data_IF_081775307473
#
_entry.id   IF_081775307473
#
_cell.length_a   1.000
_cell.length_b   1.000
_cell.length_c   1.000
_cell.angle_alpha   90.00
_cell.angle_beta   90.00
_cell.angle_gamma   90.00
#
_symmetry.space_group_name_H-M   'P 1'
#
loop_
_entity.id
_entity.type
_entity.pdbx_description
1 polymer ?
#
# COMPACT_ATOMS: atom_id res chain seq x y z
N UNK A 1 12.22 -37.97 15.22
CA UNK A 1 11.48 -36.82 16.00
C UNK A 1 9.90 -37.12 16.40
N UNK A 2 9.86 -36.82 17.71
CA UNK A 2 8.91 -37.30 18.63
C UNK A 2 7.76 -36.27 18.71
N UNK A 3 6.92 -36.79 17.74
CA UNK A 3 5.59 -35.68 17.47
C UNK A 3 4.86 -35.68 18.70
N UNK A 4 4.66 -34.03 19.17
CA UNK A 4 3.72 -33.78 20.65
C UNK A 4 2.28 -34.04 20.01
N UNK A 5 1.88 -34.18 20.89
CA UNK A 5 -0.20 -34.16 20.50
C UNK A 5 -0.28 -33.07 19.51
N UNK A 6 -0.14 -31.87 20.03
CA UNK A 6 -0.58 -30.81 19.73
C UNK A 6 -0.09 -30.40 18.22
N UNK A 7 1.36 -30.59 17.67
CA UNK A 7 1.35 -30.80 16.27
C UNK A 7 1.06 -32.04 15.53
N UNK A 8 0.14 -32.92 16.14
CA UNK A 8 -0.71 -33.95 15.66
C UNK A 8 -1.63 -33.66 15.49
N UNK A 9 -2.44 -33.03 16.21
CA UNK A 9 -3.82 -32.60 16.22
C UNK A 9 -4.19 -31.52 14.92
N UNK A 10 -2.90 -30.42 15.28
CA UNK A 10 -2.81 -29.24 13.99
C UNK A 10 -2.70 -29.60 12.72
N UNK A 11 -2.14 -30.49 12.45
CA UNK A 11 -1.83 -31.41 11.17
C UNK A 11 -3.28 -32.04 10.60
N UNK A 12 -4.25 -32.65 11.68
CA UNK A 12 -5.25 -33.18 11.21
C UNK A 12 -6.52 -32.20 11.27
N UNK A 13 -6.18 -31.01 11.82
CA UNK A 13 -7.71 -30.24 12.14
C UNK A 13 -7.39 -29.37 11.26
N UNK A 14 -6.86 -28.78 10.39
CA UNK A 14 -5.99 -28.08 9.23
C UNK A 14 -6.79 -28.53 8.09
N UNK A 15 -6.40 -29.97 7.33
CA UNK A 15 -7.24 -30.05 6.25
C UNK A 15 -8.67 -30.28 6.46
N UNK A 16 -9.32 -31.02 7.92
CA UNK A 16 -10.36 -30.51 7.83
C UNK A 16 -11.17 -29.64 7.49
N UNK A 17 -10.78 -28.04 8.00
CA UNK A 17 -11.11 -26.94 8.49
C UNK A 17 -11.33 -26.62 6.57
N UNK A 18 -10.02 -26.88 5.77
CA UNK A 18 -10.25 -26.40 4.39
C UNK A 18 -11.01 -27.47 3.53
N UNK A 19 -11.37 -28.40 4.26
CA UNK A 19 -12.63 -29.24 3.25
C UNK A 19 -13.99 -28.45 4.01
N UNK A 20 -14.02 -28.30 4.70
CA UNK A 20 -15.40 -28.00 5.24
C UNK A 20 -15.82 -26.27 4.16
N UNK A 21 -15.12 -25.49 4.40
CA UNK A 21 -14.95 -24.46 3.99
C UNK A 21 -15.31 -24.65 2.50
N UNK A 22 -14.55 -25.47 1.85
CA UNK A 22 -14.75 -25.87 0.65
C UNK A 22 -15.73 -26.53 -0.09
N UNK A 23 -16.79 -27.09 0.97
CA UNK A 23 -18.13 -27.54 0.73
C UNK A 23 -18.94 -26.49 1.13
N UNK A 24 -18.98 -25.85 2.17
CA UNK A 24 -19.96 -24.63 1.93
C UNK A 24 -20.02 -23.64 1.23
N UNK A 25 -18.87 -23.30 0.49
CA UNK A 25 -18.49 -22.62 -0.98
C UNK A 25 -19.36 -23.40 -2.03
N UNK A 26 -19.35 -24.46 -2.54
CA UNK A 26 -20.14 -25.24 -3.45
C UNK A 26 -21.62 -25.32 -3.37
N UNK A 27 -22.09 -25.79 -1.88
CA UNK A 27 -23.40 -25.32 -1.75
C UNK A 27 -23.99 -24.04 -1.70
N UNK A 28 -23.39 -23.21 -1.22
CA UNK A 28 -24.08 -21.37 -1.41
C UNK A 28 -24.06 -21.66 -3.33
N UNK A 29 -23.17 -21.28 -4.00
CA UNK A 29 -23.20 -21.66 -5.31
C UNK A 29 -24.21 -22.27 -6.00
N UNK A 30 -24.46 -23.42 -5.72
CA UNK A 30 -25.65 -23.96 -5.95
C UNK A 30 -27.12 -23.45 -5.96
N UNK A 31 -27.34 -22.86 -4.58
CA UNK A 31 -28.26 -22.40 -4.10
C UNK A 31 -28.38 -20.80 -4.59
N UNK A 32 -27.18 -20.22 -4.99
CA UNK A 32 -27.51 -19.17 -5.73
C UNK A 32 -27.90 -18.87 -7.04
N UNK A 33 -27.86 -20.30 -7.77
CA UNK A 33 -27.53 -20.46 -9.04
C UNK A 33 -29.14 -20.76 -9.11
N UNK A 34 -30.02 -21.90 -8.45
CA UNK A 34 -31.30 -22.25 -8.23
C UNK A 34 -32.20 -20.51 -7.76
N UNK A 35 -31.24 -19.66 -7.16
CA UNK A 35 -32.32 -18.70 -6.92
C UNK A 35 -32.59 -17.66 -8.27
N UNK A 36 -31.34 -17.79 -9.23
CA UNK A 36 -31.70 -17.01 -10.65
C UNK A 36 -32.65 -17.30 -11.26
N UNK A 37 -32.87 -18.59 -11.53
CA UNK A 37 -33.65 -19.28 -12.18
C UNK A 37 -34.99 -19.38 -11.89
N UNK A 38 -35.51 -19.20 -10.53
CA UNK A 38 -36.93 -19.25 -10.04
C UNK A 38 -37.62 -17.81 -10.17
N UNK A 39 -36.22 -16.43 -9.91
CA UNK A 39 -36.58 -15.42 -10.50
C UNK A 39 -36.80 -14.86 -11.76
N UNK A 40 -36.03 -15.94 -12.94
CA UNK A 40 -36.79 -15.37 -13.90
C UNK A 40 -38.07 -16.16 -14.31
N UNK A 41 -38.49 -16.58 -13.77
CA UNK A 41 -39.81 -17.50 -14.11
C UNK A 41 -40.96 -16.92 -13.27
N UNK A 42 -40.59 -16.12 -12.42
CA UNK A 42 -41.74 -15.16 -11.82
C UNK A 42 -41.46 -13.68 -12.29
N UNK A 43 -40.61 -13.35 -12.84
CA UNK A 43 -40.29 -12.18 -13.86
C UNK A 43 -41.36 -12.40 -15.11
N UNK A 44 -41.06 -13.17 -15.84
CA UNK A 44 -41.91 -14.11 -17.02
C UNK A 44 -43.42 -13.73 -16.91
N UNK A 45 -44.17 -14.22 -15.68
CA UNK A 45 -45.33 -14.17 -15.20
C UNK A 45 -45.63 -12.91 -15.04
N UNK A 46 -44.83 -11.99 -14.30
CA UNK A 46 -45.21 -10.64 -14.41
C UNK A 46 -45.60 -9.65 -15.61
N UNK A 47 -44.49 -9.85 -16.93
CA UNK A 47 -44.39 -9.17 -17.98
C UNK A 47 -46.23 -9.95 -18.60
N UNK A 48 -46.90 -10.75 -18.66
CA UNK A 48 -48.28 -10.68 -19.37
C UNK A 48 -49.24 -11.17 -18.75
N UNK A 49 -49.45 -10.65 -17.61
CA UNK A 49 -50.48 -10.00 -16.95
C UNK A 49 -51.08 -8.65 -17.05
N UNK A 50 -50.07 -7.63 -17.55
CA UNK A 50 -50.49 -6.26 -16.95
C UNK A 50 -50.57 -5.87 -19.16
N UNK A 51 -51.30 -6.26 -20.02
CA UNK A 51 -51.69 -5.79 -21.57
C UNK A 51 -53.22 -5.41 -21.45
N UNK A 52 -52.98 -4.31 -21.45
CA UNK A 52 -54.36 -3.88 -21.65
C UNK A 52 -55.31 -4.43 -23.02
N UNK A 53 -56.23 -4.99 -22.74
CA UNK A 53 -56.72 -5.16 -24.22
C UNK A 53 -57.17 -4.20 -24.66
N UNK A 54 -56.74 -3.04 -25.86
CA UNK A 54 -57.76 -2.68 -27.33
C UNK A 54 -58.30 -1.38 -26.63
N UNK A 55 -58.30 -0.05 -27.72
CA UNK A 55 -57.56 1.13 -27.77
C UNK A 55 -57.96 2.21 -27.62
N UNK A 56 -56.92 2.99 -28.06
CA UNK A 56 -56.99 4.50 -27.54
C UNK A 56 -58.29 5.33 -29.12
N UNK A 57 -59.26 5.77 -28.65
CA UNK A 57 -60.09 6.52 -29.25
C UNK A 57 -60.04 8.06 -28.80
N UNK A 58 -58.87 8.43 -29.67
CA UNK A 58 -58.41 10.06 -29.62
C UNK A 58 -60.34 10.77 -29.68
N UNK A 59 -60.73 11.31 -29.02
CA UNK A 59 -61.95 12.25 -29.49
C UNK A 59 -61.21 13.87 -29.29
N UNK A 60 -61.20 14.42 -31.02
CA UNK A 60 -61.16 16.18 -30.41
C UNK A 60 -61.87 16.90 -30.04
N UNK A 61 -61.97 18.16 -28.85
CA UNK A 61 -63.25 19.03 -28.50
C UNK A 61 -63.23 19.89 -29.54
N UNK A 62 -64.01 20.72 -29.59
CA UNK A 62 -64.56 21.90 -30.85
C UNK A 62 -64.06 23.11 -31.34
N UNK A 63 -62.98 23.12 -29.83
CA UNK A 63 -61.65 24.40 -30.30
C UNK A 63 -60.04 23.27 -30.27
N UNK A 64 -60.12 22.47 -31.13
CA UNK A 64 -58.37 22.17 -31.32
C UNK A 64 -57.83 21.74 -30.67
N UNK A 65 -58.04 21.67 -29.51
CA UNK A 65 -56.89 21.13 -28.20
C UNK A 65 -56.99 19.75 -27.85
N UNK A 66 -55.96 18.85 -27.70
CA UNK A 66 -55.76 17.77 -27.62
C UNK A 66 -56.32 17.93 -25.75
N UNK A 67 -57.04 17.63 -25.53
CA UNK A 67 -57.50 17.07 -24.00
C UNK A 67 -57.20 15.65 -23.73
N UNK A 68 -56.10 15.24 -22.69
CA UNK A 68 -55.72 14.01 -21.84
C UNK A 68 -56.95 14.24 -21.06
N UNK A 69 -57.70 13.29 -20.66
CA UNK A 69 -58.49 12.83 -19.87
C UNK A 69 -58.03 13.68 -18.08
N UNK A 70 -58.41 14.41 -17.54
CA UNK A 70 -58.17 14.44 -16.36
C UNK A 70 -58.46 13.36 -15.55
N UNK A 71 -57.23 12.50 -15.63
CA UNK A 71 -57.02 11.57 -14.10
C UNK A 71 -56.93 12.56 -12.66
N UNK A 72 -58.33 11.67 -12.37
CA UNK A 72 -58.59 12.19 -11.01
C UNK A 72 -57.74 12.99 -10.01
N UNK A 73 -58.85 14.21 -9.16
CA UNK A 73 -58.35 14.92 -8.27
C UNK A 73 -57.19 13.99 -7.44
N UNK A 74 -56.05 14.67 -6.75
CA UNK A 74 -55.37 14.39 -6.18
C UNK A 74 -55.77 13.89 -4.54
N UNK A 75 -57.27 14.07 -4.16
CA UNK A 75 -57.23 14.14 -2.86
C UNK A 75 -58.31 13.04 -2.66
N UNK A 76 -58.46 11.86 -3.44
CA UNK A 76 -59.35 10.85 -3.31
C UNK A 76 -58.27 9.37 -3.59
N UNK A 77 -56.70 9.49 -3.38
CA UNK A 77 -56.07 8.19 -4.09
C UNK A 77 -56.74 6.99 -2.52
N UNK A 78 -56.68 6.14 -2.67
CA UNK A 78 -57.09 5.23 -1.95
C UNK A 78 -55.55 4.49 -0.74
N UNK A 79 -55.32 3.85 0.16
CA UNK A 79 -54.00 3.81 0.87
C UNK A 79 -52.88 3.36 0.01
N UNK A 80 -53.56 2.57 -0.62
CA UNK A 80 -52.80 1.27 -1.66
C UNK A 80 -52.26 1.89 -2.82
N UNK A 81 -52.92 2.73 -3.43
CA UNK A 81 -52.50 3.71 -4.43
C UNK A 81 -51.60 4.69 -4.54
N UNK A 82 -51.47 5.26 -3.14
CA UNK A 82 -50.54 6.27 -2.52
C UNK A 82 -49.35 5.68 -2.22
N UNK A 83 -49.16 4.21 -1.70
CA UNK A 83 -47.98 3.26 -1.33
C UNK A 83 -47.50 3.12 -2.87
N UNK A 84 -47.94 2.73 -3.65
CA UNK A 84 -47.31 2.73 -5.51
C UNK A 84 -46.99 3.53 -6.13
N UNK A 85 -47.69 5.34 -6.08
CA UNK A 85 -47.48 5.96 -6.48
C UNK A 85 -45.99 6.32 -5.52
N UNK A 86 -45.93 6.03 -4.39
CA UNK A 86 -44.50 6.41 -3.80
C UNK A 86 -43.81 5.13 -3.94
N UNK A 87 -43.57 3.97 -4.16
CA UNK A 87 -42.51 3.14 -4.99
C UNK A 87 -42.42 3.41 -6.26
N UNK A 88 -43.22 4.06 -7.06
CA UNK A 88 -42.99 4.49 -8.63
C UNK A 88 -42.13 5.64 -8.46
N UNK A 89 -42.02 6.50 -7.34
CA UNK A 89 -40.91 7.97 -7.46
C UNK A 89 -40.31 7.10 -6.94
N UNK A 90 -39.53 6.45 -6.01
CA UNK A 90 -38.43 6.09 -5.43
C UNK A 90 -37.63 5.43 -6.45
N UNK A 91 -38.60 4.33 -7.02
CA UNK A 91 -38.20 3.41 -8.42
C UNK A 91 -36.89 4.66 -9.53
N UNK A 92 -38.04 5.64 -9.66
CA UNK A 92 -37.45 6.96 -10.58
C UNK A 92 -36.05 7.20 -9.74
N UNK A 93 -36.35 7.63 -9.10
CA UNK A 93 -35.31 8.07 -8.23
C UNK A 93 -34.05 7.23 -8.14
N UNK A 94 -34.14 6.51 -7.70
CA UNK A 94 -33.13 5.35 -8.07
C UNK A 94 -32.40 5.09 -9.14
N UNK A 95 -33.11 4.89 -10.38
CA UNK A 95 -32.50 4.90 -11.59
C UNK A 95 -31.90 6.01 -11.99
N UNK A 96 -32.24 7.19 -11.75
CA UNK A 96 -31.70 8.28 -12.30
C UNK A 96 -29.89 8.19 -11.10
N UNK A 97 -30.27 8.30 -9.62
CA UNK A 97 -28.97 8.33 -9.05
C UNK A 97 -27.87 6.99 -9.59
N UNK A 98 -28.76 5.69 -9.75
CA UNK A 98 -27.79 4.95 -10.48
C UNK A 98 -27.31 5.23 -11.33
N UNK A 99 -27.71 6.11 -12.35
CA UNK A 99 -27.23 6.74 -13.89
C UNK A 99 -26.29 7.62 -13.43
N UNK A 100 -26.49 8.20 -12.00
CA UNK A 100 -25.20 9.50 -12.11
C UNK A 100 -24.28 8.40 -11.35
N UNK A 101 -24.41 7.67 -10.41
CA UNK A 101 -23.16 6.93 -9.82
C UNK A 101 -22.37 6.01 -11.25
N UNK A 102 -22.88 5.38 -11.98
CA UNK A 102 -22.52 5.45 -13.35
C UNK A 102 -21.75 5.75 -14.04
N UNK A 103 -22.48 7.24 -14.11
CA UNK A 103 -21.06 8.25 -14.48
C UNK A 103 -20.02 9.02 -14.09
N UNK A 104 -20.24 9.00 -12.49
CA UNK A 104 -18.98 8.83 -11.67
C UNK A 104 -17.90 8.01 -12.07
N UNK A 105 -18.75 6.31 -11.84
CA UNK A 105 -17.90 5.61 -12.38
C UNK A 105 -16.56 5.70 -13.29
N UNK A 106 -17.51 5.73 -14.62
CA UNK A 106 -16.84 6.11 -15.68
C UNK A 106 -16.02 7.61 -16.05
N UNK A 107 -16.15 8.17 -14.83
CA UNK A 107 -15.30 9.49 -15.32
C UNK A 107 -14.02 9.18 -14.47
N UNK A 108 -14.23 8.52 -13.23
CA UNK A 108 -12.90 7.74 -12.37
C UNK A 108 -12.36 7.42 -12.90
N UNK A 109 -12.85 6.25 -14.18
CA UNK A 109 -12.20 5.06 -14.43
C UNK A 109 -11.08 5.77 -15.75
N UNK A 110 -11.62 6.59 -16.45
CA UNK A 110 -10.69 7.58 -17.42
C UNK A 110 -9.64 8.33 -16.81
N UNK A 111 -9.94 8.88 -15.47
CA UNK A 111 -8.98 9.28 -14.58
C UNK A 111 -7.74 8.64 -14.25
N UNK A 112 -8.10 7.29 -13.84
CA UNK A 112 -7.13 6.02 -13.48
C UNK A 112 -6.42 5.77 -14.96
N UNK A 113 -7.55 5.91 -15.81
CA UNK A 113 -6.33 5.15 -17.21
C UNK A 113 -5.25 6.28 -17.68
N UNK A 114 -5.71 8.22 -17.54
CA UNK A 114 -5.29 8.85 -17.56
C UNK A 114 -4.20 9.10 -16.68
N UNK A 115 -3.84 8.45 -15.42
CA UNK A 115 -2.80 8.65 -14.19
C UNK A 115 -2.19 7.45 -14.71
N UNK A 116 -2.56 6.36 -15.40
CA UNK A 116 -1.42 4.81 -15.44
C UNK A 116 -1.01 5.39 -16.91
N UNK A 117 -0.87 5.98 -18.14
CA UNK A 117 -0.87 6.65 -18.74
C UNK A 117 -0.03 8.08 -18.59
N UNK A 118 -0.37 8.72 -17.74
CA UNK A 118 0.83 9.71 -17.33
C UNK A 118 2.24 8.90 -17.01
N UNK A 119 1.55 7.89 -15.66
CA UNK A 119 2.85 7.10 -15.07
C UNK A 119 3.74 6.53 -16.27
N UNK A 120 3.11 5.48 -16.80
CA UNK A 120 4.10 4.75 -18.43
C UNK A 120 4.45 5.74 -19.01
N UNK A 121 4.30 6.95 -19.46
CA UNK A 121 5.21 7.63 -20.80
C UNK A 121 5.95 8.82 -19.74
N UNK A 122 6.13 8.98 -18.21
CA UNK A 122 6.91 10.15 -17.58
C UNK A 122 7.57 8.74 -16.22
N UNK A 123 7.38 7.53 -16.22
CA UNK A 123 8.62 6.87 -15.75
C UNK A 123 9.90 6.84 -15.80
N UNK A 124 10.10 7.15 -17.18
CA UNK A 124 11.67 7.44 -17.70
C UNK A 124 12.14 8.52 -17.08
N UNK A 125 11.74 9.53 -16.78
CA UNK A 125 11.77 11.27 -16.81
C UNK A 125 11.48 11.80 -15.27
N UNK A 126 10.92 10.47 -14.37
CA UNK A 126 10.76 10.87 -12.79
C UNK A 126 11.83 10.43 -12.23
N UNK A 127 12.06 11.54 -11.24
CA UNK A 127 12.80 11.56 -10.23
C UNK A 127 13.30 9.70 -9.78
N UNK A 128 14.19 8.98 -9.02
CA UNK A 128 14.35 8.43 -8.22
C UNK A 128 13.77 8.03 -7.34
N UNK A 129 12.77 7.00 -6.93
CA UNK A 129 11.94 6.68 -5.60
C UNK A 129 12.83 7.17 -4.32
N UNK A 130 12.26 7.44 -3.47
CA UNK A 130 13.66 7.18 -2.31
C UNK A 130 14.41 5.67 -2.17
N UNK A 131 13.03 4.73 -2.34
CA UNK A 131 13.77 3.65 -1.96
C UNK A 131 14.22 3.01 -3.06
N UNK A 132 14.32 3.24 -4.31
CA UNK A 132 15.13 3.50 -5.11
C UNK A 132 17.18 3.85 -5.23
N UNK A 133 16.46 4.95 -4.63
CA UNK A 133 17.94 6.11 -4.02
C UNK A 133 18.36 5.00 -3.09
N UNK A 134 18.00 4.26 -2.13
CA UNK A 134 18.35 3.81 -0.91
C UNK A 134 19.08 2.77 -1.72
N UNK A 135 18.35 1.96 -2.09
CA UNK A 135 18.61 0.68 -2.69
C UNK A 135 20.30 1.27 -3.77
N UNK A 136 20.38 2.40 -4.52
CA UNK A 136 21.39 2.25 -5.56
C UNK A 136 22.43 2.75 -4.65
N UNK A 137 22.53 4.17 -3.79
CA UNK A 137 23.37 4.46 -2.64
C UNK A 137 23.49 3.20 -1.83
N UNK A 138 22.96 2.21 -1.59
CA UNK A 138 23.33 0.92 -0.22
C UNK A 138 24.76 0.08 -1.75
N UNK A 139 24.39 0.51 -3.08
CA UNK A 139 24.93 -0.52 -3.58
C UNK A 139 26.56 0.00 -3.80
N UNK A 140 26.04 1.32 -4.25
CA UNK A 140 27.23 1.80 -4.57
C UNK A 140 28.64 2.23 -2.87
N UNK A 141 27.64 2.27 -1.66
CA UNK A 141 28.65 2.24 -0.82
C UNK A 141 29.26 0.90 -0.29
N UNK A 142 28.70 0.13 -0.72
CA UNK A 142 29.33 -1.43 -0.39
C UNK A 142 30.49 -1.62 -1.35
N UNK A 143 30.30 -1.26 -2.39
CA UNK A 143 31.35 -1.37 -3.80
C UNK A 143 32.64 -0.33 -3.21
N UNK A 144 32.32 0.93 -2.82
CA UNK A 144 33.09 1.76 -2.11
C UNK A 144 34.02 1.09 -1.29
N UNK A 145 33.32 0.43 0.10
CA UNK A 145 33.86 0.41 1.05
C UNK A 145 34.72 -0.87 0.37
N UNK A 146 34.33 -1.82 -0.29
CA UNK A 146 35.05 -2.67 -1.21
C UNK A 146 36.37 -2.74 -1.94
N UNK A 147 36.45 -1.88 -2.51
CA UNK A 147 37.65 -1.06 -3.81
C UNK A 147 38.74 -0.72 -2.68
N UNK A 148 38.20 -0.38 -1.22
CA UNK A 148 39.37 0.22 -0.83
C UNK A 148 40.29 -1.20 0.01
N UNK A 149 41.69 -0.77 0.31
CA UNK A 149 42.39 -2.11 0.45
C UNK A 149 42.28 -2.47 1.60
N UNK A 150 42.05 -1.31 2.82
CA UNK A 150 41.45 -1.96 4.17
C UNK A 150 40.56 -2.70 4.00
N UNK A 151 39.45 -3.25 3.50
CA UNK A 151 38.34 -4.05 3.00
C UNK A 151 39.03 -5.39 3.04
N UNK A 152 39.95 -5.90 2.68
CA UNK A 152 40.88 -6.89 2.18
C UNK A 152 40.50 -7.82 3.46
N UNK A 153 40.92 -7.42 5.01
CA UNK A 153 40.91 -8.07 6.25
C UNK A 153 39.70 -8.38 6.20
N UNK A 154 38.35 -7.82 6.03
CA UNK A 154 37.05 -7.58 6.36
C UNK A 154 36.15 -8.92 5.53
N UNK A 155 35.49 -10.20 5.93
CA UNK A 155 34.68 -10.65 5.44
C UNK A 155 33.59 -9.98 4.96
N UNK A 156 33.05 -10.88 4.11
CA UNK A 156 31.79 -9.95 3.97
C UNK A 156 30.48 -9.75 4.41
N UNK A 157 30.30 -10.75 5.58
CA UNK A 157 29.15 -10.01 6.89
C UNK A 157 29.62 -8.42 7.09
N UNK A 158 31.11 -8.24 7.56
CA UNK A 158 31.92 -7.16 7.75
C UNK A 158 31.54 -6.10 7.24
N UNK A 159 31.47 -6.78 5.89
CA UNK A 159 31.55 -5.42 4.75
C UNK A 159 29.83 -5.11 4.67
N UNK A 160 29.15 -6.15 4.84
CA UNK A 160 27.31 -5.11 5.42
C UNK A 160 27.45 -5.11 5.95
N UNK A 161 27.98 -5.52 7.42
CA UNK A 161 27.51 -4.74 8.54
C UNK A 161 27.76 -3.29 8.52
N UNK A 162 29.17 -3.44 7.73
CA UNK A 162 29.71 -1.39 7.98
C UNK A 162 28.29 -0.82 6.85
N UNK A 163 27.95 -1.63 5.51
CA UNK A 163 27.06 -0.99 4.85
C UNK A 163 25.64 -0.50 5.42
N UNK A 164 25.36 -1.16 6.22
CA UNK A 164 24.18 -1.25 6.93
C UNK A 164 24.36 -0.11 7.64
N UNK A 165 25.24 0.04 8.74
CA UNK A 165 24.89 0.68 9.87
C UNK A 165 25.39 2.48 8.87
N UNK A 166 26.06 2.77 7.79
CA UNK A 166 26.39 4.03 7.04
C UNK A 166 25.01 4.02 6.90
N UNK A 167 24.18 3.20 6.38
CA UNK A 167 23.14 3.56 5.42
C UNK A 167 21.94 3.74 6.50
N UNK A 168 21.61 3.24 7.70
CA UNK A 168 21.21 4.17 8.77
C UNK A 168 21.74 5.24 9.00
N UNK A 169 22.57 5.76 8.99
CA UNK A 169 22.72 6.97 9.58
C UNK A 169 22.25 8.13 8.06
N UNK A 170 22.71 7.40 6.71
CA UNK A 170 22.10 8.12 5.83
C UNK A 170 20.80 8.05 5.92
N UNK A 171 20.18 7.26 5.67
CA UNK A 171 18.47 7.38 5.65
C UNK A 171 17.99 7.65 6.85
N UNK A 172 18.49 8.07 8.28
CA UNK A 172 18.13 8.83 9.17
C UNK A 172 18.47 10.72 8.94
N UNK A 173 19.22 11.07 8.03
CA UNK A 173 20.15 12.21 7.70
C UNK A 173 18.75 12.78 6.44
N UNK A 174 18.65 11.63 5.02
CA UNK A 174 17.83 12.14 4.63
C UNK A 174 16.47 12.14 4.91
N UNK A 175 15.94 11.56 5.19
CA UNK A 175 14.34 11.67 6.47
C UNK A 175 14.46 13.01 7.17
N UNK A 176 14.84 13.38 7.95
CA UNK A 176 15.12 14.78 8.16
C UNK A 176 15.69 15.78 7.68
N UNK A 177 16.06 15.78 6.22
CA UNK A 177 16.34 17.02 5.56
C UNK A 177 15.39 16.93 4.38
N UNK A 178 14.69 16.17 3.96
CA UNK A 178 13.84 15.78 2.97
C UNK A 178 14.35 15.83 1.39
N UNK A 179 15.42 15.36 1.41
CA UNK A 179 16.17 15.13 0.47
C UNK A 179 16.77 16.12 -0.57
N UNK A 180 17.26 17.43 0.11
CA UNK A 180 17.94 18.48 -0.73
C UNK A 180 19.30 17.99 -0.57
N UNK A 181 20.29 17.42 -0.66
CA UNK A 181 21.66 16.98 -1.69
C UNK A 181 21.90 17.16 -2.98
N UNK A 182 22.19 18.71 -3.18
CA UNK A 182 23.44 18.47 -4.53
C UNK A 182 24.22 17.28 -4.35
N UNK A 183 24.37 17.11 -5.90
CA UNK A 183 25.12 15.87 -6.93
C UNK A 183 26.14 15.59 -6.25
N UNK A 184 27.26 16.78 -6.39
CA UNK A 184 28.70 17.17 -5.11
C UNK A 184 28.87 16.86 -3.86
N UNK A 185 27.52 17.08 -3.17
CA UNK A 185 27.47 16.73 -1.51
C UNK A 185 27.21 15.15 -1.73
N UNK A 186 25.89 14.91 -2.49
CA UNK A 186 26.08 13.40 -2.09
C UNK A 186 27.57 12.27 -2.70
N UNK A 187 27.98 13.17 -3.42
CA UNK A 187 28.99 12.47 -3.71
C UNK A 187 30.65 11.94 -2.70
N UNK A 188 30.39 13.29 -2.08
CA UNK A 188 31.27 13.39 -1.05
C UNK A 188 30.85 12.25 0.37
N UNK A 189 29.46 12.80 0.74
CA UNK A 189 28.77 12.26 1.79
C UNK A 189 28.96 10.49 1.90
N UNK A 190 28.48 9.99 0.38
CA UNK A 190 28.54 8.63 0.47
C UNK A 190 29.66 7.94 -0.54
N UNK A 191 30.72 8.78 -1.01
CA UNK A 191 32.22 8.47 -1.68
C UNK A 191 32.97 8.58 -0.02
N UNK A 192 33.15 9.03 0.52
CA UNK A 192 34.20 9.40 1.60
C UNK A 192 33.08 9.03 3.18
N UNK A 193 32.41 9.98 3.55
CA UNK A 193 32.28 10.20 4.74
C UNK A 193 31.48 9.20 5.47
N UNK A 194 30.16 8.21 4.74
CA UNK A 194 29.82 7.07 4.69
C UNK A 194 30.98 5.91 5.17
N UNK A 195 31.80 6.10 4.51
CA UNK A 195 32.87 5.16 3.81
C UNK A 195 33.82 5.09 5.03
N UNK A 196 34.43 5.99 5.69
CA UNK A 196 35.29 6.46 7.01
C UNK A 196 34.68 5.57 8.08
N UNK A 197 32.56 6.37 8.20
CA UNK A 197 31.86 6.15 9.26
C UNK A 197 31.73 4.17 9.15
N UNK A 198 31.86 4.00 8.32
CA UNK A 198 31.33 1.99 7.98
C UNK A 198 32.99 1.52 8.34
N UNK A 199 33.89 1.75 8.10
CA UNK A 199 35.09 1.43 8.87
C UNK A 199 35.23 1.83 10.23
N UNK A 200 34.95 2.58 10.85
CA UNK A 200 35.32 3.44 12.19
C UNK A 200 34.61 2.15 13.20
N UNK A 201 33.01 2.16 12.28
CA UNK A 201 32.11 0.99 12.97
C UNK A 201 32.77 -0.14 12.79
N UNK A 202 33.00 -1.17 11.73
CA UNK A 202 33.45 -2.27 11.42
C UNK A 202 34.88 -2.53 12.89
N UNK A 203 35.72 -1.33 13.04
CA UNK A 203 36.77 -1.22 14.00
C UNK A 203 36.19 -1.37 15.67
N UNK A 204 34.99 -0.59 15.42
CA UNK A 204 34.37 -0.66 17.03
C UNK A 204 33.70 -2.11 17.54
N UNK A 205 33.08 -2.56 16.56
CA UNK A 205 32.52 -3.54 17.01
C UNK A 205 33.38 -4.31 16.90
N UNK A 206 34.17 -4.77 16.34
CA UNK A 206 35.32 -6.19 16.28
C UNK A 206 36.16 -5.36 17.32
N UNK A 207 35.99 -4.42 18.42
CA UNK A 207 36.75 -4.47 19.55
C UNK A 207 35.52 -4.98 20.62
N UNK A 208 34.53 -4.54 20.53
CA UNK A 208 33.41 -4.54 21.37
C UNK A 208 32.76 -5.82 21.27
N UNK A 209 32.55 -6.75 20.24
CA UNK A 209 32.29 -7.95 20.34
C UNK A 209 33.40 -8.95 20.83
N UNK A 210 32.47 -10.18 21.45
CA UNK A 210 33.35 -11.05 21.90
C UNK A 210 33.52 -12.23 21.10
N UNK A 211 32.55 -12.54 20.34
CA UNK A 211 31.87 -13.71 19.99
C UNK A 211 31.10 -13.08 18.38
N UNK A 212 31.38 -13.98 17.39
CA UNK A 212 30.43 -14.15 16.32
C UNK A 212 28.89 -14.06 16.82
N UNK A 213 27.70 -14.51 17.83
CA UNK A 213 27.00 -14.30 17.49
C UNK A 213 26.62 -12.89 18.35
N UNK A 214 27.39 -12.14 18.84
CA UNK A 214 27.27 -11.20 19.32
C UNK A 214 27.67 -10.01 18.21
N UNK A 215 28.85 -10.27 17.50
CA UNK A 215 28.64 -9.38 16.04
C UNK A 215 27.28 -9.44 15.36
N UNK A 216 27.67 -10.68 15.10
CA UNK A 216 25.46 -10.51 14.44
C UNK A 216 24.63 -9.87 15.19
N UNK A 217 24.28 -10.00 16.57
CA UNK A 217 23.36 -9.27 17.38
C UNK A 217 23.67 -7.72 17.06
N UNK A 218 24.99 -7.49 17.17
CA UNK A 218 25.20 -5.67 17.01
C UNK A 218 24.62 -5.40 15.17
N UNK A 219 25.40 -5.93 13.82
CA UNK A 219 24.83 -6.03 13.01
C UNK A 219 23.25 -6.03 12.56
N UNK A 220 22.61 -6.92 13.22
CA UNK A 220 20.95 -6.36 13.37
C UNK A 220 20.69 -5.27 13.66
N UNK A 221 21.42 -4.84 15.33
CA UNK A 221 20.53 -3.59 16.10
C UNK A 221 21.21 -2.75 15.31
N UNK A 222 22.48 -2.57 14.48
CA UNK A 222 22.84 -1.31 13.31
C UNK A 222 22.26 -1.36 12.49
N UNK A 223 21.54 -2.33 12.04
CA UNK A 223 20.77 -2.08 10.78
C UNK A 223 19.17 -1.53 10.90
N UNK A 224 18.82 -2.16 12.34
CA UNK A 224 17.54 -1.43 13.12
C UNK A 224 17.29 -1.57 14.87
N UNK A 225 17.74 -0.53 15.13
CA UNK A 225 17.72 -0.45 16.53
C UNK A 225 15.96 -1.00 17.45
N UNK A 226 15.75 -0.75 16.57
CA UNK A 226 14.10 -1.15 17.37
C UNK A 226 13.83 -2.72 17.59
N UNK A 227 14.25 -3.22 16.11
CA UNK A 227 14.31 -4.42 15.78
C UNK A 227 14.85 -5.77 16.79
N UNK A 228 16.21 -5.75 17.68
CA UNK A 228 17.03 -6.61 18.08
C UNK A 228 17.38 -5.74 19.67
N UNK A 229 17.09 -6.63 20.58
CA UNK A 229 17.57 -6.18 21.78
C UNK A 229 19.04 -6.92 22.22
N UNK A 230 19.53 -6.13 22.23
CA UNK A 230 21.51 -6.46 22.87
C UNK A 230 21.09 -6.86 24.59
N UNK A 231 22.21 -7.71 24.59
CA UNK A 231 22.70 -7.95 26.01
C UNK A 231 23.25 -6.70 26.69
N UNK A 232 22.59 -6.87 27.97
CA UNK A 232 23.26 -5.71 28.82
C UNK A 232 24.70 -5.06 28.63
N UNK A 233 25.76 -6.14 28.92
CA UNK A 233 26.93 -5.99 28.95
C UNK A 233 27.74 -5.20 27.56
N UNK A 234 27.06 -5.83 26.55
CA UNK A 234 27.70 -5.36 25.08
C UNK A 234 26.77 -4.20 24.95
N UNK A 235 25.69 -3.98 25.18
CA UNK A 235 25.20 -2.64 25.24
C UNK A 235 26.04 -1.44 25.58
N UNK A 236 26.08 -1.10 27.04
CA UNK A 236 27.53 -0.62 27.48
C UNK A 236 28.54 -0.39 26.96
N UNK A 237 29.38 -1.23 26.48
CA UNK A 237 30.36 -1.49 25.13
C UNK A 237 30.37 -0.95 24.33
N UNK A 238 29.32 -0.96 23.26
CA UNK A 238 28.69 -0.03 22.06
C UNK A 238 28.50 1.27 22.46
N UNK A 239 27.76 1.63 23.86
CA UNK A 239 27.40 3.24 23.99
C UNK A 239 28.98 3.37 24.40
N UNK A 240 30.12 3.08 24.28
CA UNK A 240 31.19 3.52 24.35
C UNK A 240 31.96 3.75 23.33
N UNK A 241 31.94 2.71 22.48
CA UNK A 241 32.92 2.95 21.30
C UNK A 241 32.28 3.24 20.19
N UNK A 242 30.64 3.01 20.28
CA UNK A 242 30.32 4.29 18.75
C UNK A 242 29.92 5.37 18.74
N UNK A 243 29.67 6.23 19.59
CA UNK A 243 29.69 7.55 19.61
C UNK A 243 30.80 8.42 19.30
N UNK A 244 32.24 7.69 19.43
CA UNK A 244 33.59 8.40 18.98
C UNK A 244 33.88 7.99 17.29
N UNK A 245 33.03 7.49 16.32
CA UNK A 245 32.22 7.21 15.03
C UNK A 245 31.43 8.52 14.47
N UNK A 246 30.26 8.20 15.57
CA UNK A 246 29.19 8.59 14.95
C UNK A 246 29.37 10.44 14.81
N UNK A 247 29.80 10.82 16.18
CA UNK A 247 30.04 12.51 16.01
C UNK A 247 30.98 13.34 15.07
N UNK A 248 32.04 12.65 14.42
CA UNK A 248 32.79 13.22 13.30
C UNK A 248 31.65 13.18 12.22
N UNK A 249 30.88 12.48 12.10
CA UNK A 249 29.94 12.22 10.85
C UNK A 249 29.06 12.88 11.21
N UNK A 250 28.23 13.06 12.13
CA UNK A 250 27.30 14.84 12.15
C UNK A 250 27.83 15.76 11.95
N UNK A 251 29.13 15.96 12.45
CA UNK A 251 29.77 17.63 12.59
C UNK A 251 29.49 17.82 10.84
N UNK A 252 30.29 16.28 10.03
CA UNK A 252 30.50 16.80 8.81
C UNK A 252 28.48 17.01 7.53
N UNK A 253 27.57 16.11 8.46
CA UNK A 253 26.43 16.72 7.98
C UNK A 253 25.53 17.76 8.17
N UNK A 254 26.07 18.12 9.33
CA UNK A 254 25.71 19.42 10.26
C UNK A 254 26.12 20.61 9.08
N UNK A 255 27.18 20.35 8.53
CA UNK A 255 28.25 21.57 7.57
C UNK A 255 27.68 21.46 6.30
N UNK A 256 27.50 20.15 6.01
CA UNK A 256 26.14 19.99 4.61
C UNK A 256 25.02 20.67 4.65
N UNK A 257 24.52 21.19 5.91
CA UNK A 257 23.01 21.54 5.92
C UNK A 257 23.28 22.75 6.11
N UNK A 258 24.19 23.46 6.91
CA UNK A 258 24.63 24.91 6.89
C UNK A 258 25.04 25.61 5.56
N UNK A 259 25.99 24.97 4.65
CA UNK A 259 26.19 25.40 3.28
C UNK A 259 24.65 25.46 2.53
N UNK A 260 23.85 25.05 2.83
CA UNK A 260 22.44 25.28 1.85
C UNK A 260 21.65 26.45 2.44
N UNK A 261 22.05 26.95 3.51
CA UNK A 261 21.32 27.97 3.83
C UNK A 261 21.56 29.63 3.82
N UNK A 262 23.16 29.51 3.18
CA UNK A 262 23.97 30.58 2.01
C UNK A 262 23.78 30.48 0.72
N UNK A 263 22.75 30.45 0.29
CA UNK A 263 22.41 30.11 -1.33
C UNK A 263 20.79 30.44 -1.08
N UNK A 264 19.97 31.38 -0.42
CA UNK A 264 18.71 31.53 -0.55
C UNK A 264 19.19 33.13 -0.34
#
# INVERSE_FOLDING_TARGET
MKLNAAKLGLIIAVPLIIASLGAAVYFFWDSMQASQEANEEILHKFGFQIVPNSPYTETTGELGAKQVPATFAEDDLSPVEKVIRGLMYDKEQLIEENAELQNQIDILQARVDNLEQYKTSNEQFAPENLAQELTRTRAELRDKLRALPEAQRFTDFWVNMMTDASMYEYRQFINANRMMLDEARREQLVGKDLVDFGFCIGKAVELAANSVDEARSVARWLKDPQSARLGSALQEDLKVVIPPCRIPLRKKLDTYLAGNVGAL
#
